data_IF_660590471988
#
_entry.id   IF_660590471988
#
_cell.length_a   1.000
_cell.length_b   1.000
_cell.length_c   1.000
_cell.angle_alpha   90.00
_cell.angle_beta   90.00
_cell.angle_gamma   90.00
#
_symmetry.space_group_name_H-M   'P 1'
#
loop_
_entity.id
_entity.type
_entity.pdbx_description
1 polymer ?
#
# COMPACT_ATOMS: atom_id res chain seq x y z
N UNK A 1 -28.04 -27.17 -8.09
CA UNK A 1 -26.89 -26.32 -7.58
C UNK A 1 -25.95 -26.13 -9.29
N UNK A 2 -25.89 -24.98 -9.03
CA UNK A 2 -24.77 -24.65 -10.66
C UNK A 2 -24.28 -23.20 -10.05
N UNK A 3 -23.60 -23.50 -8.80
CA UNK A 3 -22.88 -22.20 -8.12
C UNK A 3 -21.54 -22.25 -9.23
N UNK A 4 -21.69 -21.39 -9.91
CA UNK A 4 -20.44 -21.11 -11.09
C UNK A 4 -20.14 -19.55 -10.79
N UNK A 5 -20.45 -19.12 -9.39
CA UNK A 5 -20.16 -17.90 -8.68
C UNK A 5 -18.50 -17.92 -8.50
N UNK A 6 -17.64 -17.14 -9.42
CA UNK A 6 -16.26 -16.78 -9.42
C UNK A 6 -16.54 -15.45 -8.16
N UNK A 7 -15.81 -15.81 -7.45
CA UNK A 7 -15.27 -14.70 -6.57
C UNK A 7 -13.94 -13.86 -6.93
N UNK A 8 -14.28 -12.57 -7.45
CA UNK A 8 -13.09 -12.02 -7.73
C UNK A 8 -12.24 -10.64 -6.68
N UNK A 9 -11.09 -11.43 -6.40
CA UNK A 9 -10.60 -10.11 -5.14
C UNK A 9 -10.52 -8.82 -5.48
N UNK A 10 -10.89 -7.95 -5.15
CA UNK A 10 -10.87 -6.79 -5.49
C UNK A 10 -9.47 -5.53 -3.89
N UNK A 11 -8.72 -5.21 -5.17
CA UNK A 11 -7.74 -4.72 -3.90
C UNK A 11 -8.23 -3.11 -3.91
N UNK A 12 -8.29 -2.14 -3.12
CA UNK A 12 -8.21 -1.16 -3.36
C UNK A 12 -7.19 -0.74 -2.55
N UNK A 13 -5.94 0.42 -3.03
CA UNK A 13 -5.02 0.70 -2.66
C UNK A 13 -5.04 2.20 -2.60
N UNK A 14 -4.56 2.91 -1.44
CA UNK A 14 -4.26 4.56 -1.49
C UNK A 14 -3.11 4.71 -0.48
N UNK A 15 -1.65 5.33 -0.90
CA UNK A 15 -0.55 5.59 -0.26
C UNK A 15 -0.87 7.41 -0.27
N UNK A 16 -0.42 8.12 0.76
CA UNK A 16 -0.17 9.29 1.01
C UNK A 16 1.26 9.41 1.61
N UNK A 17 2.37 10.38 1.57
CA UNK A 17 3.77 10.36 1.72
C UNK A 17 3.71 12.18 1.99
N UNK A 18 4.12 12.12 3.07
CA UNK A 18 4.90 13.39 3.44
C UNK A 18 6.57 13.48 3.70
N UNK A 19 7.27 14.08 2.45
CA UNK A 19 8.48 13.99 2.59
C UNK A 19 8.73 15.26 2.41
N UNK A 20 9.97 15.40 2.55
CA UNK A 20 10.91 16.51 3.06
C UNK A 20 12.59 16.57 2.74
N UNK A 21 13.15 17.80 2.03
CA UNK A 21 14.39 17.48 1.76
C UNK A 21 15.26 18.31 1.66
N UNK A 22 16.01 18.75 0.87
CA UNK A 22 17.02 19.92 0.37
C UNK A 22 16.88 19.64 -1.34
N UNK A 23 16.83 19.26 -1.89
CA UNK A 23 16.48 19.22 -2.80
C UNK A 23 15.51 18.15 -3.59
N UNK A 24 14.42 18.47 -4.74
CA UNK A 24 13.62 17.69 -5.15
C UNK A 24 13.84 16.23 -5.70
N UNK A 25 15.33 16.02 -6.13
CA UNK A 25 15.57 14.62 -6.16
C UNK A 25 16.07 13.67 -5.49
N UNK A 26 16.56 14.23 -4.29
CA UNK A 26 16.28 13.32 -3.18
C UNK A 26 15.35 13.00 -2.58
N UNK A 27 13.89 13.56 -2.33
CA UNK A 27 12.54 13.66 -2.04
C UNK A 27 12.06 12.28 -3.23
N UNK A 28 12.19 12.33 -4.30
CA UNK A 28 11.94 11.68 -5.46
C UNK A 28 12.76 10.26 -5.21
N UNK A 29 13.50 10.29 -4.74
CA UNK A 29 14.60 8.84 -4.92
C UNK A 29 13.89 7.54 -3.33
N UNK A 30 14.13 9.02 -2.12
CA UNK A 30 13.31 8.81 -0.91
C UNK A 30 11.47 8.08 -1.40
N UNK A 31 10.75 8.89 -1.75
CA UNK A 31 9.17 8.18 -2.28
C UNK A 31 9.44 7.25 -3.21
N UNK A 32 10.57 7.09 -4.35
CA UNK A 32 10.81 5.21 -4.88
C UNK A 32 11.21 4.35 -3.79
N UNK A 33 11.96 4.90 -2.83
CA UNK A 33 12.76 3.81 -2.30
C UNK A 33 11.27 3.32 -1.15
N UNK A 34 10.48 3.93 -1.04
CA UNK A 34 9.57 3.34 -0.19
C UNK A 34 8.63 3.35 -0.68
N UNK A 35 7.91 3.39 -1.77
CA UNK A 35 7.28 2.37 -2.66
C UNK A 35 7.86 1.31 -2.82
N UNK A 36 8.95 1.32 -3.76
CA UNK A 36 9.14 -0.59 -3.69
C UNK A 36 9.31 -1.18 -2.01
N UNK A 37 9.57 -0.67 -1.07
CA UNK A 37 9.44 -1.45 0.31
C UNK A 37 7.63 -1.82 0.35
N UNK A 38 6.82 -0.87 0.48
CA UNK A 38 5.72 -0.92 -0.02
C UNK A 38 5.16 -2.63 -0.85
N UNK A 39 5.75 -2.29 -1.85
CA UNK A 39 5.82 -3.34 -3.03
C UNK A 39 6.33 -4.35 -2.72
N UNK A 40 7.40 -4.40 -1.81
CA UNK A 40 7.53 -5.95 -1.05
C UNK A 40 6.89 -6.02 -0.07
N UNK A 41 6.40 -5.52 0.93
CA UNK A 41 5.45 -5.90 1.88
C UNK A 41 4.48 -6.69 1.48
N UNK A 42 3.32 -5.76 0.47
CA UNK A 42 2.44 -6.45 -0.32
C UNK A 42 2.37 -7.98 -1.10
N UNK A 43 4.04 -8.20 -1.41
CA UNK A 43 4.13 -9.45 -1.91
C UNK A 43 4.41 -10.64 -0.57
N UNK A 44 4.38 -10.01 0.68
CA UNK A 44 4.54 -10.83 1.38
C UNK A 44 3.18 -11.08 2.48
N UNK A 45 2.20 -10.46 2.15
CA UNK A 45 0.76 -10.32 2.81
C UNK A 45 1.37 -9.28 4.12
N UNK A 46 1.96 -8.71 4.11
CA UNK A 46 2.77 -7.77 5.63
C UNK A 46 1.65 -6.23 5.65
N UNK A 47 0.21 -6.54 5.29
CA UNK A 47 -0.50 -5.60 5.57
C UNK A 47 -2.08 -6.14 5.88
N UNK A 48 -2.75 -5.74 6.79
CA UNK A 48 -3.79 -5.97 7.30
C UNK A 48 -4.56 -4.35 6.12
N UNK A 49 -6.02 -5.30 6.31
CA UNK A 49 -7.25 -4.51 6.31
C UNK A 49 -7.50 -3.00 6.81
N UNK A 50 -7.32 -1.47 6.24
CA UNK A 50 -7.40 -0.91 6.99
C UNK A 50 -6.24 0.05 6.42
N UNK A 51 -6.21 1.39 7.77
CA UNK A 51 -4.96 2.42 7.72
C UNK A 51 -4.18 1.66 8.51
N UNK A 52 -2.58 1.91 7.82
CA UNK A 52 -1.15 1.61 8.71
C UNK A 52 -0.24 2.61 7.96
N UNK A 53 0.22 2.85 9.30
CA UNK A 53 1.10 4.03 9.40
C UNK A 53 2.40 3.39 8.15
N UNK A 54 2.94 4.12 7.39
CA UNK A 54 4.65 4.49 6.83
C UNK A 54 5.43 5.32 7.72
N UNK A 55 6.51 4.61 8.41
CA UNK A 55 7.97 5.05 8.94
C UNK A 55 8.70 4.98 8.40
N UNK A 56 9.61 5.90 8.42
CA UNK A 56 11.06 5.64 7.61
C UNK A 56 12.08 4.89 8.83
N UNK A 57 13.16 5.21 8.10
CA UNK A 57 14.47 3.69 8.51
C UNK A 57 14.87 4.48 9.67
N UNK A 58 14.44 5.41 10.67
CA UNK A 58 14.51 6.30 11.91
C UNK A 58 13.06 5.78 12.58
N UNK A 59 11.73 5.23 12.12
CA UNK A 59 11.03 4.90 13.06
C UNK A 59 10.25 5.72 12.84
N UNK A 60 10.21 7.39 12.08
CA UNK A 60 9.47 8.67 12.04
C UNK A 60 8.01 8.39 10.98
N UNK A 61 7.11 8.42 11.23
CA UNK A 61 6.19 8.48 10.77
C UNK A 61 5.99 9.50 9.79
N UNK A 62 5.92 9.04 8.54
CA UNK A 62 6.30 10.06 6.99
C UNK A 62 4.99 9.77 5.98
N UNK A 63 3.76 9.46 6.61
CA UNK A 63 3.16 8.70 5.93
C UNK A 63 1.97 7.82 6.13
N UNK A 64 1.00 7.62 5.60
CA UNK A 64 0.18 6.29 5.83
C UNK A 64 -0.32 5.69 4.52
N UNK A 65 -0.85 4.05 4.44
CA UNK A 65 -1.02 3.47 3.58
C UNK A 65 -2.56 2.90 4.08
N UNK A 66 -3.62 3.23 3.00
CA UNK A 66 -5.05 2.26 3.33
C UNK A 66 -5.37 0.95 2.06
N UNK A 67 -5.45 0.09 3.12
CA UNK A 67 -5.63 -1.50 2.40
C UNK A 67 -6.80 -1.38 2.15
N UNK A 68 -7.67 -2.11 1.20
CA UNK A 68 -9.16 -2.89 1.67
C UNK A 68 -9.33 -3.92 0.34
N UNK A 69 -9.24 -4.85 0.97
CA UNK A 69 -9.41 -6.27 0.13
C UNK A 69 -11.29 -6.64 0.04
N UNK A 70 -11.78 -6.68 -1.27
CA UNK A 70 -13.20 -7.12 -0.98
C UNK A 70 -13.44 -8.15 -2.32
N UNK A 71 -14.58 -8.96 -1.92
CA UNK A 71 -14.95 -10.24 -2.51
C UNK A 71 -15.93 -9.53 -3.76
N UNK A 72 -15.84 -9.23 -5.29
CA UNK A 72 -16.62 -8.46 -5.67
C UNK A 72 -17.63 -10.29 -6.62
N UNK A 73 -18.49 -10.19 -6.75
CA UNK A 73 -19.06 -11.53 -7.07
C UNK A 73 -19.85 -11.28 -8.52
N UNK A 74 -18.98 -11.87 -9.47
CA UNK A 74 -19.60 -11.87 -11.15
C UNK A 74 -20.58 -12.50 -11.01
N UNK A 75 -21.81 -12.36 -11.59
CA UNK A 75 -22.97 -13.17 -12.17
C UNK A 75 -22.80 -13.41 -13.59
#
# INVERSE_FOLDING_TARGET
MNDNEEAVTVLKLDIELNLTGPMQALVNKQAAALLRSVADRLEKDDFQDGFEEINDENGNQIGEIYVDYSDMITY
#
